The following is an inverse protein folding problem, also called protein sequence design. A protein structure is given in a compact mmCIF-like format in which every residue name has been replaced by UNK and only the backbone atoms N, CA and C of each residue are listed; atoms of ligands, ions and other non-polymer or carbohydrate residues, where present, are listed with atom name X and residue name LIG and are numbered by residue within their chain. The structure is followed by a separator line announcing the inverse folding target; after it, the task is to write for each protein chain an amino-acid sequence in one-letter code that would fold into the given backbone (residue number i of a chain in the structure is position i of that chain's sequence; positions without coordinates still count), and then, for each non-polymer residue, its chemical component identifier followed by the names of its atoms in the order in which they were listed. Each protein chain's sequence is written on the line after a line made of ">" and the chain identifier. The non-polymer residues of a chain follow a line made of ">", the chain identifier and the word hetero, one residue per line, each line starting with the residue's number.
data_IF_359675619332
#
_entry.id   IF_359675619332
#
_cell.length_a   1.000
_cell.length_b   1.000
_cell.length_c   1.000
_cell.angle_alpha   90.00
_cell.angle_beta   90.00
_cell.angle_gamma   90.00
#
_symmetry.space_group_name_H-M   'P 1'
#
loop_
_entity.id
_entity.type
_entity.pdbx_description
1 polymer ?
#
# COMPACT_ATOMS: atom_id res chain seq x y z
N UNK A 1 8.28 14.53 -36.34
CA UNK A 1 9.28 15.46 -37.06
C UNK A 1 8.37 16.95 -37.10
N UNK A 2 6.80 17.03 -36.78
CA UNK A 2 6.31 18.11 -36.38
C UNK A 2 7.16 18.63 -35.02
N UNK A 3 7.19 18.11 -33.78
CA UNK A 3 7.82 18.42 -32.65
C UNK A 3 9.37 19.28 -33.14
N UNK A 4 9.93 18.09 -34.24
CA UNK A 4 11.47 18.34 -34.16
C UNK A 4 11.73 19.46 -35.13
N UNK A 5 10.82 19.48 -35.97
CA UNK A 5 10.63 20.97 -36.71
C UNK A 5 10.39 22.30 -36.07
N UNK A 6 9.58 22.35 -34.59
CA UNK A 6 9.48 23.13 -33.94
C UNK A 6 10.66 23.53 -32.94
N UNK A 7 11.37 22.94 -33.09
CA UNK A 7 12.72 23.14 -32.21
C UNK A 7 12.77 23.86 -30.92
N UNK A 8 11.72 23.17 -30.29
CA UNK A 8 10.99 23.41 -29.11
C UNK A 8 12.33 23.29 -28.03
N UNK A 9 12.75 24.03 -27.08
CA UNK A 9 13.76 24.11 -26.25
C UNK A 9 12.87 24.15 -24.58
N UNK A 10 13.69 23.40 -23.78
CA UNK A 10 13.30 23.47 -22.15
C UNK A 10 13.56 24.92 -22.05
N UNK A 11 12.20 25.36 -20.96
CA UNK A 11 12.91 27.00 -20.51
C UNK A 11 12.18 27.76 -21.31
N UNK A 12 11.92 27.58 -22.92
CA UNK A 12 11.84 28.47 -23.87
C UNK A 12 10.50 29.22 -23.73
N UNK A 13 9.20 28.41 -23.23
CA UNK A 13 7.56 28.94 -22.95
C UNK A 13 8.24 29.64 -22.15
N UNK A 14 8.33 29.55 -21.00
CA UNK A 14 8.91 30.75 -19.93
C UNK A 14 9.80 32.28 -20.25
N UNK A 15 10.57 32.01 -20.57
CA UNK A 15 11.47 32.85 -21.23
C UNK A 15 10.56 34.07 -22.65
N UNK A 16 10.13 33.46 -22.80
CA UNK A 16 9.08 34.22 -24.16
C UNK A 16 7.73 34.73 -23.42
N UNK A 17 7.20 33.71 -22.68
CA UNK A 17 5.59 34.37 -21.47
C UNK A 17 6.96 35.51 -20.75
N UNK A 18 7.68 35.63 -20.30
CA UNK A 18 8.18 36.80 -19.60
C UNK A 18 8.21 37.88 -20.58
N UNK A 19 8.74 37.89 -21.86
CA UNK A 19 8.90 38.54 -22.60
C UNK A 19 7.56 39.55 -23.32
N UNK A 20 6.65 38.32 -23.49
CA UNK A 20 5.43 38.61 -23.64
C UNK A 20 4.56 39.78 -23.20
N UNK A 21 4.47 39.34 -21.44
CA UNK A 21 3.75 39.99 -20.49
C UNK A 21 4.49 41.31 -20.40
N UNK A 22 6.61 41.38 -20.64
CA UNK A 22 6.10 42.70 -20.64
C UNK A 22 6.10 44.03 -21.85
N UNK A 23 6.29 42.99 -22.95
CA UNK A 23 5.76 43.97 -24.31
C UNK A 23 4.25 44.24 -24.14
N UNK A 24 3.67 42.85 -23.89
CA UNK A 24 2.27 43.78 -23.43
C UNK A 24 1.55 44.83 -22.92
N UNK A 25 2.22 44.45 -21.83
CA UNK A 25 2.38 46.05 -20.44
C UNK A 25 2.93 47.41 -21.64
N UNK A 26 3.76 46.99 -22.09
CA UNK A 26 4.28 48.56 -22.38
C UNK A 26 3.06 48.71 -23.83
N UNK A 27 2.97 47.95 -24.65
CA UNK A 27 1.58 48.14 -26.12
C UNK A 27 0.72 49.18 -25.19
N UNK A 28 -0.09 48.38 -24.50
CA UNK A 28 -1.43 48.62 -23.88
C UNK A 28 -1.17 50.47 -23.30
N UNK A 29 0.27 51.00 -22.54
CA UNK A 29 0.81 51.98 -22.04
C UNK A 29 0.80 53.08 -23.24
N UNK A 30 1.56 52.39 -24.15
CA UNK A 30 1.72 53.15 -25.11
C UNK A 30 0.68 53.38 -25.98
N UNK A 31 -0.66 52.50 -26.24
CA UNK A 31 -2.05 52.88 -26.81
C UNK A 31 -2.75 54.25 -26.03
N UNK A 32 -2.77 54.17 -24.50
CA UNK A 32 -3.75 54.67 -23.86
C UNK A 32 -2.81 56.19 -23.47
N UNK A 33 -1.87 56.13 -24.04
CA UNK A 33 -0.93 57.48 -23.73
C UNK A 33 -0.82 58.23 -25.40
N UNK A 34 -0.95 57.18 -26.45
CA UNK A 34 -1.28 57.85 -27.26
C UNK A 34 -3.24 58.60 -27.57
N UNK A 35 -3.56 57.73 -27.22
CA UNK A 35 -5.12 58.01 -26.48
C UNK A 35 -5.11 59.56 -26.08
N UNK A 36 -4.23 59.45 -24.64
CA UNK A 36 -4.40 61.09 -24.00
C UNK A 36 -3.97 61.80 -25.12
N UNK A 37 -2.51 61.68 -25.61
CA UNK A 37 -2.14 62.78 -26.62
C UNK A 37 -2.77 63.25 -27.62
N UNK A 38 -3.99 62.72 -27.89
CA UNK A 38 -4.63 62.93 -29.44
C UNK A 38 -5.66 63.54 -28.69
N UNK A 39 -6.34 63.52 -27.12
CA UNK A 39 -7.09 64.30 -26.42
C UNK A 39 -6.75 65.82 -26.28
N UNK A 40 -5.15 66.02 -25.58
CA UNK A 40 -4.90 66.73 -25.21
C UNK A 40 -4.43 68.09 -26.39
N UNK A 41 -3.85 67.23 -27.91
CA UNK A 41 -3.89 68.01 -29.01
C UNK A 41 -5.09 68.80 -29.39
N UNK A 42 -6.43 68.49 -29.12
CA UNK A 42 -7.56 68.98 -29.26
C UNK A 42 -7.43 70.28 -28.82
N UNK A 43 -7.59 71.68 -29.94
CA UNK A 43 -7.35 72.74 -29.66
C UNK A 43 -8.40 73.31 -28.99
N UNK A 44 -9.29 72.92 -27.71
CA UNK A 44 -10.35 73.38 -27.03
C UNK A 44 -10.03 74.66 -26.33
N UNK A 45 -9.08 74.18 -25.64
CA UNK A 45 -8.02 75.18 -24.08
C UNK A 45 -7.64 76.94 -25.28
N UNK A 46 -7.10 76.31 -26.54
CA UNK A 46 -6.77 77.56 -27.00
C UNK A 46 -7.90 78.09 -28.10
N UNK A 47 -8.78 77.34 -28.33
CA UNK A 47 -10.44 78.14 -29.12
C UNK A 47 -10.85 78.82 -27.65
N UNK A 48 -10.71 77.89 -26.84
CA UNK A 48 -11.26 79.45 -25.52
C UNK A 48 -10.97 80.00 -24.97
N UNK A 49 -9.65 80.30 -25.23
CA UNK A 49 -8.61 80.88 -24.75
C UNK A 49 -8.96 82.61 -26.19
N UNK A 50 -8.82 81.96 -26.85
CA UNK A 50 -9.14 83.27 -28.49
C UNK A 50 -10.53 84.04 -28.08
N UNK A 51 -11.59 83.32 -27.97
CA UNK A 51 -12.88 83.44 -27.51
C UNK A 51 -12.66 84.97 -26.36
N UNK A 52 -12.36 84.39 -25.22
CA UNK A 52 -12.12 85.14 -24.33
C UNK A 52 -11.43 86.28 -24.38
N UNK A 53 -10.24 86.02 -24.91
CA UNK A 53 -9.63 87.40 -25.17
C UNK A 53 -10.34 88.17 -25.91
N UNK A 54 -11.24 88.34 -26.96
CA UNK A 54 -11.84 88.96 -27.63
C UNK A 54 -13.06 89.71 -27.54
N UNK A 55 -13.58 88.77 -26.04
CA UNK A 55 -14.46 89.24 -24.88
C UNK A 55 -13.83 90.41 -24.07
N UNK A 56 -12.19 89.99 -23.14
CA UNK A 56 -11.90 90.48 -22.53
C UNK A 56 -11.11 92.62 -23.07
N UNK A 57 -11.41 93.09 -24.73
CA UNK A 57 -11.44 93.85 -24.93
C UNK A 57 -12.16 94.70 -24.89
N UNK A 58 -13.62 94.28 -24.55
CA UNK A 58 -14.80 94.77 -24.29
C UNK A 58 -14.91 95.00 -22.86
N UNK A 59 -14.67 93.91 -21.61
CA UNK A 59 -14.82 93.96 -20.53
C UNK A 59 -13.91 93.22 -19.66
N UNK A 60 -12.66 94.48 -18.84
CA UNK A 60 -11.75 93.96 -18.00
C UNK A 60 -11.75 93.04 -17.01
N UNK A 61 -13.09 93.27 -16.17
CA UNK A 61 -13.47 91.80 -15.68
C UNK A 61 -12.96 90.55 -15.89
N UNK A 62 -12.58 90.21 -17.48
CA UNK A 62 -12.82 88.79 -17.94
C UNK A 62 -11.16 88.41 -17.77
N UNK A 63 -10.39 89.83 -17.34
CA UNK A 63 -9.06 89.06 -17.81
C UNK A 63 -8.39 88.16 -17.08
N UNK A 64 -9.01 88.27 -15.38
CA UNK A 64 -8.48 86.57 -15.01
C UNK A 64 -9.11 85.78 -15.26
N UNK A 65 -10.10 85.45 -16.41
CA UNK A 65 -10.64 84.28 -16.66
C UNK A 65 -9.32 84.26 -18.09
N UNK A 66 -9.32 85.03 -18.60
CA UNK A 66 -8.17 84.91 -19.86
C UNK A 66 -6.81 84.18 -19.64
N UNK A 67 -6.61 84.97 -18.09
CA UNK A 67 -5.12 84.40 -17.50
C UNK A 67 -4.89 82.99 -17.27
N UNK A 68 -6.13 83.06 -16.61
CA UNK A 68 -6.31 80.93 -16.39
C UNK A 68 -6.84 80.12 -17.69
N UNK A 69 -7.12 80.49 -18.26
CA UNK A 69 -7.25 79.88 -19.94
C UNK A 69 -6.13 79.78 -20.44
N UNK A 70 -5.14 80.98 -20.50
CA UNK A 70 -3.22 80.99 -20.92
C UNK A 70 -2.60 79.70 -19.94
N UNK A 71 -2.83 79.87 -18.65
CA UNK A 71 -1.97 79.06 -17.69
C UNK A 71 -2.68 77.32 -18.03
N UNK A 72 -3.69 77.08 -18.08
CA UNK A 72 -4.45 75.87 -18.68
C UNK A 72 -4.07 75.29 -20.23
N UNK A 73 -3.88 76.49 -20.85
CA UNK A 73 -3.16 75.68 -21.92
C UNK A 73 -1.71 75.99 -21.93
N UNK A 74 -0.94 76.10 -21.35
CA UNK A 74 0.35 76.04 -21.11
C UNK A 74 0.58 74.05 -20.47
N UNK A 75 -0.30 74.45 -19.66
CA UNK A 75 -0.26 73.27 -18.95
C UNK A 75 -0.17 71.84 -19.84
N UNK A 76 -1.83 71.97 -20.19
CA UNK A 76 -2.03 71.17 -21.20
C UNK A 76 -0.89 70.69 -22.49
N UNK A 77 -0.14 71.75 -23.01
CA UNK A 77 0.44 71.80 -24.00
C UNK A 77 2.11 70.97 -23.00
N UNK A 78 2.26 71.36 -21.87
CA UNK A 78 3.77 70.85 -21.23
C UNK A 78 3.03 69.23 -20.99
N UNK A 79 2.18 68.61 -20.27
CA UNK A 79 1.63 67.18 -20.29
C UNK A 79 1.70 66.53 -21.66
N UNK A 80 1.61 67.11 -22.99
CA UNK A 80 1.48 66.67 -24.07
C UNK A 80 2.59 66.33 -24.06
N UNK A 81 4.21 67.52 -24.51
CA UNK A 81 5.33 67.25 -24.22
C UNK A 81 5.63 65.97 -23.19
N UNK A 82 5.38 65.68 -22.33
CA UNK A 82 5.61 65.23 -21.27
C UNK A 82 5.29 63.58 -21.72
N UNK A 83 4.07 63.20 -22.29
CA UNK A 83 3.58 62.00 -22.60
C UNK A 83 4.88 61.92 -24.28
N UNK A 84 4.71 62.85 -24.47
CA UNK A 84 5.43 62.38 -26.03
C UNK A 84 6.75 61.75 -25.33
N UNK A 85 7.51 62.30 -24.68
CA UNK A 85 8.70 62.46 -24.35
C UNK A 85 9.15 61.03 -23.44
N UNK A 86 8.30 60.57 -23.12
CA UNK A 86 7.92 59.23 -21.70
C UNK A 86 7.75 58.28 -23.20
N UNK A 87 6.76 58.50 -23.96
CA UNK A 87 6.37 56.89 -25.08
C UNK A 87 8.13 57.39 -26.21
N UNK A 88 8.34 58.31 -26.20
CA UNK A 88 9.79 58.46 -27.23
C UNK A 88 10.98 57.50 -25.89
N UNK A 89 11.06 57.07 -24.80
CA UNK A 89 11.83 56.55 -23.88
C UNK A 89 11.34 55.16 -23.88
N UNK A 90 10.49 54.56 -24.24
CA UNK A 90 9.95 53.41 -24.40
C UNK A 90 10.45 52.32 -25.05
N UNK A 91 10.99 51.21 -24.39
CA UNK A 91 11.68 50.25 -25.36
C UNK A 91 10.38 48.98 -25.92
N UNK A 92 9.16 49.71 -27.06
CA UNK A 92 8.82 48.86 -27.98
C UNK A 92 9.41 48.68 -29.01
N UNK A 93 9.30 47.42 -29.23
CA UNK A 93 9.68 47.20 -30.55
C UNK A 93 7.96 45.94 -31.13
N UNK A 94 7.74 46.32 -32.02
CA UNK A 94 6.45 45.93 -32.48
C UNK A 94 6.41 44.63 -33.12
N UNK A 95 7.52 44.44 -33.94
CA UNK A 95 8.25 43.20 -34.23
C UNK A 95 8.68 42.40 -33.72
N UNK A 96 9.37 42.80 -32.63
CA UNK A 96 9.84 41.73 -31.86
C UNK A 96 8.70 41.20 -30.62
N UNK A 97 7.75 41.60 -30.25
CA UNK A 97 6.27 41.78 -30.00
C UNK A 97 5.74 40.42 -30.77
N UNK A 98 5.15 40.92 -31.71
CA UNK A 98 4.86 39.89 -32.92
C UNK A 98 5.57 38.90 -33.17
N UNK A 99 6.93 38.79 -33.18
CA UNK A 99 7.15 37.09 -33.40
C UNK A 99 7.23 36.69 -31.76
N UNK A 100 7.66 37.28 -30.96
CA UNK A 100 7.61 36.36 -29.73
C UNK A 100 6.19 35.77 -29.74
N UNK A 101 4.86 36.73 -29.91
CA UNK A 101 3.26 35.99 -29.97
C UNK A 101 3.63 34.97 -30.76
N UNK A 102 3.76 34.87 -32.03
CA UNK A 102 3.94 33.67 -33.05
C UNK A 102 4.92 32.75 -32.45
N UNK A 103 5.79 32.82 -32.04
CA UNK A 103 6.68 31.76 -31.47
C UNK A 103 6.05 30.99 -30.24
N UNK A 104 5.15 32.08 -29.23
CA UNK A 104 4.40 30.79 -28.83
C UNK A 104 3.17 30.54 -28.93
N UNK A 105 2.42 30.90 -29.66
CA UNK A 105 1.35 30.39 -30.50
C UNK A 105 2.30 29.06 -30.73
N UNK A 106 2.82 28.97 -31.52
CA UNK A 106 3.30 27.65 -31.95
C UNK A 106 3.69 26.93 -30.95
N UNK A 107 4.37 27.16 -29.77
CA UNK A 107 4.47 26.08 -28.63
C UNK A 107 3.48 25.45 -28.38
N UNK A 108 2.57 26.17 -27.66
CA UNK A 108 1.05 25.87 -27.49
C UNK A 108 0.17 25.37 -28.23
N UNK A 109 0.54 25.50 -29.55
CA UNK A 109 -0.49 24.64 -30.50
C UNK A 109 0.50 23.33 -30.34
N UNK A 110 1.79 22.96 -30.26
CA UNK A 110 2.53 21.89 -30.32
C UNK A 110 2.15 20.85 -29.07
N UNK A 111 2.12 21.87 -27.55
CA UNK A 111 1.62 21.31 -26.27
C UNK A 111 0.21 20.92 -26.35
N UNK A 112 -0.52 21.68 -27.10
CA UNK A 112 -2.36 21.01 -27.55
C UNK A 112 -2.00 19.67 -27.97
N UNK A 113 -1.19 18.85 -28.84
CA UNK A 113 -1.18 18.30 -29.95
C UNK A 113 -0.61 16.67 -29.39
N UNK A 114 0.57 17.68 -28.62
CA UNK A 114 1.80 16.38 -27.93
C UNK A 114 1.92 16.05 -26.33
N UNK A 115 1.22 17.33 -25.31
CA UNK A 115 1.34 16.64 -24.06
C UNK A 115 1.16 18.40 -23.51
N UNK A 116 0.40 18.20 -22.49
CA UNK A 116 0.08 19.83 -22.12
C UNK A 116 1.49 21.01 -21.44
N UNK A 117 2.53 20.13 -21.01
CA UNK A 117 4.04 20.84 -20.90
C UNK A 117 5.13 20.42 -21.87
N UNK A 118 5.96 21.45 -21.80
CA UNK A 118 6.94 21.31 -23.01
C UNK A 118 7.81 19.79 -22.58
N UNK A 119 7.88 19.78 -21.51
CA UNK A 119 8.90 18.64 -20.57
C UNK A 119 8.18 17.49 -21.52
N UNK A 120 6.58 17.30 -21.24
CA UNK A 120 5.83 16.17 -21.37
C UNK A 120 5.63 15.75 -23.04
N UNK A 121 5.90 17.45 -23.69
CA UNK A 121 5.94 17.09 -24.96
C UNK A 121 7.25 15.87 -25.56
N UNK A 122 8.72 16.96 -25.07
CA UNK A 122 9.65 15.88 -25.04
C UNK A 122 10.09 14.74 -24.94
N UNK A 123 9.24 14.42 -23.56
CA UNK A 123 9.38 13.29 -23.31
C UNK A 123 8.18 11.77 -24.12
N UNK A 124 7.39 12.53 -24.45
CA UNK A 124 6.62 11.45 -25.86
C UNK A 124 7.58 12.23 -26.81
N UNK A 125 8.23 12.82 -27.45
CA UNK A 125 9.14 12.85 -28.71
C UNK A 125 9.95 11.39 -28.74
N UNK A 126 10.72 11.33 -27.38
CA UNK A 126 11.43 10.43 -27.00
C UNK A 126 11.23 9.09 -26.98
N UNK A 127 9.79 9.24 -26.61
CA UNK A 127 8.89 7.48 -26.22
C UNK A 127 8.31 7.14 -27.79
N UNK A 128 8.08 8.10 -28.64
CA UNK A 128 8.03 8.00 -30.11
C UNK A 128 9.12 7.42 -30.79
N UNK A 129 10.47 8.18 -30.94
CA UNK A 129 11.58 7.74 -31.72
C UNK A 129 12.22 6.33 -31.19
N UNK A 130 12.07 5.69 -29.59
CA UNK A 130 12.25 4.72 -29.26
C UNK A 130 11.63 3.61 -29.92
N UNK A 131 9.78 4.15 -29.84
CA UNK A 131 9.55 3.41 -30.44
C UNK A 131 9.17 3.21 -31.78
N UNK A 132 9.66 4.31 -32.69
CA UNK A 132 10.06 4.23 -34.31
C UNK A 132 11.09 3.00 -34.58
N UNK A 133 11.89 3.24 -33.70
CA UNK A 133 13.72 2.72 -33.91
C UNK A 133 13.63 1.38 -33.10
N UNK A 134 12.65 0.49 -32.69
CA UNK A 134 12.28 -0.82 -32.19
C UNK A 134 11.46 -1.31 -33.24
N UNK A 135 10.50 -0.31 -33.86
CA UNK A 135 9.74 -0.94 -35.27
C UNK A 135 10.50 -1.03 -36.39
N UNK A 136 11.50 -0.12 -36.72
CA UNK A 136 12.53 -0.08 -37.92
C UNK A 136 13.64 -0.94 -37.72
N UNK A 137 13.93 -1.36 -36.41
CA UNK A 137 15.07 -2.55 -35.93
C UNK A 137 14.09 -3.81 -35.86
N UNK A 138 12.74 -3.62 -36.06
CA UNK A 138 11.77 -4.94 -35.37
C UNK A 138 12.57 -6.27 -35.07
N UNK A 139 13.45 -7.24 -36.28
CA UNK A 139 14.02 -8.34 -36.33
C UNK A 139 15.04 -8.14 -35.45
N UNK A 140 16.13 -7.22 -35.28
CA UNK A 140 16.73 -7.26 -34.21
C UNK A 140 16.14 -7.30 -32.53
N UNK A 141 15.81 -6.44 -32.65
CA UNK A 141 15.09 -6.55 -31.09
C UNK A 141 14.04 -7.36 -30.51
N UNK A 142 13.64 -8.02 -31.39
CA UNK A 142 12.35 -9.76 -31.53
C UNK A 142 13.51 -10.83 -31.17
N UNK A 143 15.23 -10.29 -31.80
CA UNK A 143 16.43 -11.32 -31.43
C UNK A 143 16.68 -11.20 -30.02
N UNK A 144 17.34 -10.30 -29.76
CA UNK A 144 17.34 -9.56 -28.38
C UNK A 144 16.77 -9.87 -27.24
N UNK A 145 15.15 -9.61 -27.34
CA UNK A 145 14.02 -9.89 -26.51
C UNK A 145 13.63 -11.20 -26.18
N UNK A 146 13.58 -11.91 -27.28
CA UNK A 146 13.95 -13.52 -27.10
C UNK A 146 15.04 -14.44 -26.11
N UNK A 147 16.38 -13.64 -26.21
CA UNK A 147 17.60 -13.78 -25.59
C UNK A 147 17.53 -13.76 -24.29
N UNK A 148 17.23 -12.17 -24.03
CA UNK A 148 16.82 -11.90 -22.92
C UNK A 148 15.51 -12.83 -21.75
N UNK A 149 14.65 -13.00 -22.79
CA UNK A 149 13.18 -13.90 -21.86
C UNK A 149 14.20 -15.45 -21.72
N UNK A 150 15.08 -15.99 -22.39
CA UNK A 150 15.45 -17.53 -22.38
C UNK A 150 16.46 -17.22 -21.16
N UNK A 151 17.22 -16.48 -20.86
CA UNK A 151 17.99 -16.34 -20.30
C UNK A 151 17.68 -16.10 -18.77
N UNK A 152 16.24 -15.04 -18.98
CA UNK A 152 15.31 -15.07 -17.40
C UNK A 152 14.85 -16.28 -17.05
N UNK A 153 14.33 -17.44 -18.15
CA UNK A 153 13.35 -17.99 -18.16
C UNK A 153 14.37 -19.70 -17.06
N UNK A 154 16.12 -19.23 -17.95
CA UNK A 154 17.21 -20.48 -17.33
C UNK A 154 17.64 -19.91 -16.11
N UNK A 155 17.37 -18.82 -15.59
CA UNK A 155 17.53 -18.00 -14.33
C UNK A 155 16.41 -18.44 -13.24
N UNK A 156 15.44 -18.38 -13.43
CA UNK A 156 14.34 -19.03 -13.09
C UNK A 156 14.31 -20.27 -12.82
N UNK A 157 14.36 -21.21 -13.60
CA UNK A 157 14.42 -22.48 -13.78
C UNK A 157 15.42 -23.03 -12.60
N UNK A 158 16.54 -22.57 -12.59
CA UNK A 158 17.84 -22.45 -11.56
C UNK A 158 17.62 -22.12 -10.30
N UNK A 159 16.91 -20.87 -10.10
CA UNK A 159 16.64 -20.93 -8.68
C UNK A 159 15.40 -21.60 -8.42
N UNK A 160 14.56 -22.23 -8.72
CA UNK A 160 13.76 -23.25 -8.55
C UNK A 160 14.11 -24.35 -8.03
N UNK A 161 15.29 -24.94 -9.04
CA UNK A 161 15.66 -26.02 -8.64
C UNK A 161 16.35 -26.35 -7.12
N UNK A 162 17.51 -25.05 -7.15
CA UNK A 162 17.98 -25.11 -5.87
C UNK A 162 16.82 -24.88 -4.49
N UNK A 163 15.84 -24.10 -4.88
CA UNK A 163 14.68 -23.74 -3.76
C UNK A 163 14.31 -25.39 -3.35
N UNK A 164 13.84 -25.92 -4.52
CA UNK A 164 13.35 -26.72 -4.14
C UNK A 164 13.98 -28.11 -3.45
N UNK A 165 15.40 -28.26 -4.14
CA UNK A 165 16.45 -29.04 -3.37
C UNK A 165 16.16 -28.95 -1.97
N UNK A 166 16.64 -27.42 -0.91
CA UNK A 166 16.61 -26.74 -0.04
C UNK A 166 15.61 -27.42 0.53
N UNK A 167 14.00 -27.18 0.21
CA UNK A 167 12.85 -27.73 0.42
C UNK A 167 12.99 -29.72 0.87
N UNK A 168 13.50 -30.28 -0.01
CA UNK A 168 13.00 -30.97 -0.15
C UNK A 168 14.26 -32.02 0.70
N UNK A 169 15.50 -31.33 1.12
CA UNK A 169 16.59 -31.35 2.05
C UNK A 169 15.53 -31.00 3.70
N UNK A 170 15.43 -29.83 3.81
CA UNK A 170 15.02 -29.64 5.29
C UNK A 170 13.29 -30.50 5.12
N UNK A 171 12.25 -30.69 4.58
CA UNK A 171 11.64 -31.56 4.62
C UNK A 171 11.73 -33.09 5.44
N UNK A 172 12.76 -33.54 5.10
CA UNK A 172 13.40 -34.79 5.27
C UNK A 172 13.43 -34.41 7.21
N UNK A 173 14.37 -33.33 7.41
CA UNK A 173 14.37 -33.27 8.75
C UNK A 173 13.05 -32.82 9.52
N UNK A 174 12.13 -32.29 9.30
CA UNK A 174 11.07 -31.64 9.55
C UNK A 174 9.90 -32.87 10.18
N UNK A 175 10.11 -33.75 8.93
CA UNK A 175 9.19 -34.99 8.78
C UNK A 175 9.82 -35.93 10.36
N UNK A 176 11.00 -35.95 10.28
CA UNK A 176 11.39 -37.07 11.56
C UNK A 176 11.22 -36.25 12.98
N UNK A 177 11.42 -34.81 12.94
CA UNK A 177 10.67 -34.32 14.00
C UNK A 177 9.12 -34.76 14.50
N UNK A 178 8.43 -34.61 13.49
CA UNK A 178 7.08 -34.67 13.63
C UNK A 178 6.66 -36.24 13.94
N UNK A 179 7.35 -37.18 13.01
CA UNK A 179 7.50 -38.30 13.62
C UNK A 179 7.38 -39.12 14.92
N UNK A 180 8.62 -37.94 15.22
CA UNK A 180 9.13 -38.27 17.21
C UNK A 180 7.66 -37.87 17.71
N UNK A 181 7.20 -36.69 17.42
CA UNK A 181 6.02 -36.09 18.10
C UNK A 181 4.99 -36.76 18.42
N UNK A 182 4.74 -37.75 16.81
CA UNK A 182 3.65 -38.71 16.96
C UNK A 182 3.25 -39.42 17.64
N UNK A 183 5.03 -40.35 17.42
CA UNK A 183 4.93 -41.42 18.53
C UNK A 183 4.76 -41.13 19.77
N UNK A 184 5.24 -40.03 20.54
CA UNK A 184 4.58 -39.33 21.79
C UNK A 184 3.26 -39.46 22.10
N UNK A 185 2.93 -38.93 21.21
CA UNK A 185 1.40 -38.81 21.71
C UNK A 185 0.72 -40.76 20.70
N UNK A 186 0.96 -41.31 20.89
CA UNK A 186 0.68 -42.50 21.03
C UNK A 186 0.55 -43.50 19.30
N UNK A 187 0.75 -42.29 18.29
CA UNK A 187 0.63 -43.16 17.16
C UNK A 187 1.92 -44.12 16.67
N UNK A 188 1.66 -45.27 17.17
CA UNK A 188 2.92 -46.18 17.29
C UNK A 188 3.54 -46.81 16.04
N UNK A 189 2.24 -46.75 15.13
CA UNK A 189 3.02 -47.34 13.63
C UNK A 189 3.20 -46.25 12.43
N UNK A 190 2.92 -44.85 13.25
CA UNK A 190 2.90 -44.15 11.54
C UNK A 190 3.80 -43.67 11.04
N UNK A 191 3.32 -43.79 9.78
CA UNK A 191 4.07 -43.17 8.21
C UNK A 191 3.77 -41.74 8.38
N UNK A 192 4.73 -40.88 8.39
CA UNK A 192 3.92 -39.58 7.86
C UNK A 192 5.23 -39.26 7.07
N UNK A 193 4.87 -38.41 5.80
CA UNK A 193 5.86 -37.87 4.69
C UNK A 193 6.14 -36.84 4.07
N UNK A 194 6.51 -36.46 2.91
CA UNK A 194 5.87 -34.85 2.43
C UNK A 194 6.60 -35.33 1.00
N UNK A 195 5.32 -34.98 0.63
CA UNK A 195 5.30 -35.31 -1.27
C UNK A 195 5.41 -33.87 -1.51
N UNK A 196 6.09 -33.26 -2.71
CA UNK A 196 6.45 -32.39 -3.80
C UNK A 196 6.04 -32.93 -5.01
N UNK A 197 5.13 -32.31 -5.60
CA UNK A 197 4.28 -32.52 -6.82
C UNK A 197 5.29 -31.06 -7.43
N UNK A 198 5.51 -31.14 -9.18
CA UNK A 198 6.18 -30.22 -9.77
C UNK A 198 4.84 -29.55 -10.11
N UNK A 199 4.29 -28.00 -10.32
CA UNK A 199 3.36 -27.38 -10.62
C UNK A 199 3.77 -27.65 -12.24
N UNK A 200 3.08 -27.39 -13.25
CA UNK A 200 3.35 -26.86 -14.77
C UNK A 200 3.90 -25.66 -14.86
N UNK A 201 3.54 -24.51 -13.80
CA UNK A 201 3.89 -23.14 -14.06
C UNK A 201 4.91 -22.41 -13.19
N UNK A 202 5.42 -21.54 -13.13
CA UNK A 202 6.10 -20.92 -12.01
C UNK A 202 5.23 -20.07 -11.16
N UNK A 203 5.21 -20.09 -9.84
CA UNK A 203 4.40 -19.09 -8.99
C UNK A 203 5.75 -17.83 -8.37
N UNK A 204 5.39 -17.12 -7.55
CA UNK A 204 6.16 -16.52 -6.53
C UNK A 204 7.04 -17.25 -5.62
N UNK A 205 6.63 -18.31 -5.07
CA UNK A 205 7.20 -19.15 -4.64
C UNK A 205 8.00 -20.26 -4.59
N UNK A 206 8.17 -20.37 -6.06
CA UNK A 206 8.80 -21.31 -7.12
C UNK A 206 7.82 -22.56 -7.83
N UNK A 207 8.47 -23.66 -8.25
CA UNK A 207 7.17 -24.45 -8.77
C UNK A 207 6.85 -25.99 -7.71
N UNK A 208 7.40 -26.04 -6.36
CA UNK A 208 6.76 -26.87 -6.01
C UNK A 208 5.51 -26.90 -5.42
N UNK A 209 4.34 -28.14 -5.07
CA UNK A 209 3.25 -28.10 -4.38
C UNK A 209 4.12 -29.12 -3.27
N UNK A 210 3.59 -28.81 -2.30
CA UNK A 210 3.70 -29.68 -0.85
C UNK A 210 2.53 -30.03 -0.53
N UNK A 211 2.47 -31.18 0.18
CA UNK A 211 1.33 -31.90 1.01
C UNK A 211 2.03 -32.85 1.67
N UNK A 212 1.03 -32.79 3.25
CA UNK A 212 1.23 -34.09 3.84
C UNK A 212 0.87 -34.81 3.78
N UNK A 213 2.00 -36.39 3.46
CA UNK A 213 1.01 -37.85 3.94
C UNK A 213 1.30 -38.51 5.03
N UNK A 214 0.14 -39.00 5.93
CA UNK A 214 -0.22 -39.88 6.89
C UNK A 214 -0.51 -41.33 6.41
N UNK A 215 -0.07 -42.15 7.33
CA UNK A 215 -1.13 -43.23 7.63
C UNK A 215 -0.77 -43.44 9.38
N UNK A 216 -2.03 -43.53 9.85
CA UNK A 216 -1.82 -44.35 11.51
C UNK A 216 -2.37 -45.44 12.07
N UNK A 217 -2.13 -46.55 10.82
CA UNK A 217 -2.69 -47.70 11.07
C UNK A 217 -1.66 -48.49 9.73
N UNK A 218 -1.01 -49.69 10.66
CA UNK A 218 -0.64 -50.66 10.03
C UNK A 218 -1.25 -51.55 8.33
N UNK A 219 -0.45 -50.95 7.50
CA UNK A 219 -0.87 -51.82 6.29
C UNK A 219 -1.92 -51.29 5.59
N UNK A 220 -2.11 -50.14 6.19
CA UNK A 220 -2.89 -48.76 5.08
C UNK A 220 -1.96 -48.04 4.48
N UNK A 221 -2.47 -47.63 3.29
CA UNK A 221 -1.80 -47.02 2.09
C UNK A 221 -1.71 -45.25 2.98
N UNK A 222 -0.67 -44.45 2.81
CA UNK A 222 0.00 -43.27 2.82
C UNK A 222 -1.21 -42.69 2.01
N UNK A 223 -2.02 -41.26 3.02
CA UNK A 223 -2.75 -40.27 2.31
C UNK A 223 -2.84 -39.40 2.81
N UNK A 224 -2.88 -38.16 1.90
CA UNK A 224 -3.04 -36.43 2.27
C UNK A 224 -3.62 -36.40 3.64
N UNK A 225 -2.87 -35.49 4.25
CA UNK A 225 -3.53 -35.13 5.47
C UNK A 225 -4.69 -34.42 6.23
N UNK A 226 -5.56 -34.05 4.58
CA UNK A 226 -6.56 -33.35 4.27
C UNK A 226 -7.87 -34.54 4.05
N UNK A 227 -7.05 -36.21 3.98
CA UNK A 227 -8.11 -36.95 4.08
C UNK A 227 -7.73 -37.30 5.44
N UNK A 228 -7.86 -37.39 6.76
CA UNK A 228 -7.65 -37.52 7.71
C UNK A 228 -9.08 -37.91 8.66
N UNK A 229 -9.75 -39.00 8.45
CA UNK A 229 -11.37 -38.75 8.47
C UNK A 229 -11.60 -38.52 10.60
N UNK A 230 -10.84 -38.97 11.44
CA UNK A 230 -11.11 -39.02 12.68
C UNK A 230 -10.59 -37.27 13.62
N UNK A 231 -11.50 -36.81 13.86
CA UNK A 231 -11.14 -35.67 14.61
C UNK A 231 -9.93 -35.13 15.59
N UNK A 232 -10.24 -36.15 16.76
CA UNK A 232 -9.35 -36.65 17.91
C UNK A 232 -7.66 -36.78 17.34
N UNK A 233 -7.37 -37.81 16.43
CA UNK A 233 -6.42 -38.51 15.87
C UNK A 233 -6.13 -36.75 14.61
N UNK A 234 -6.64 -36.42 14.31
CA UNK A 234 -6.15 -34.92 13.24
C UNK A 234 -5.46 -33.77 14.30
N UNK A 235 -6.69 -33.72 15.40
CA UNK A 235 -6.07 -32.92 16.34
C UNK A 235 -4.57 -33.15 17.23
N UNK A 236 -4.72 -34.65 17.21
CA UNK A 236 -3.28 -34.63 18.03
C UNK A 236 -2.01 -34.46 16.75
N UNK A 237 -2.51 -35.01 15.43
CA UNK A 237 -1.22 -34.64 14.31
C UNK A 237 -1.52 -33.08 14.10
N UNK A 238 -2.08 -32.68 14.18
CA UNK A 238 -1.72 -31.02 14.35
C UNK A 238 -1.30 -30.62 16.01
N UNK A 239 -1.47 -30.87 16.46
CA UNK A 239 -0.11 -30.39 18.02
C UNK A 239 0.82 -30.97 17.37
N UNK A 240 1.36 -31.80 17.29
CA UNK A 240 2.58 -32.50 16.72
C UNK A 240 3.13 -32.15 16.01
N UNK A 241 2.67 -31.69 14.74
CA UNK A 241 3.15 -30.44 13.83
C UNK A 241 3.42 -29.14 14.83
N UNK A 242 2.38 -28.64 15.04
CA UNK A 242 2.55 -27.11 15.57
C UNK A 242 3.53 -26.86 16.79
N UNK A 243 3.68 -28.61 17.51
CA UNK A 243 5.03 -28.20 18.56
C UNK A 243 5.96 -28.25 18.10
N UNK A 244 6.29 -29.04 16.60
CA UNK A 244 7.31 -28.36 16.33
C UNK A 244 7.90 -27.46 15.22
N UNK A 245 6.73 -26.80 15.10
CA UNK A 245 6.74 -25.17 13.97
C UNK A 245 6.39 -24.10 14.99
N UNK A 246 6.46 -24.48 16.40
CA UNK A 246 6.33 -23.17 17.44
C UNK A 246 6.71 -21.74 17.48
N UNK A 247 8.13 -22.07 17.32
CA UNK A 247 9.21 -21.13 16.71
C UNK A 247 8.75 -20.05 15.51
N UNK A 248 8.57 -21.02 14.79
CA UNK A 248 8.20 -20.17 13.19
C UNK A 248 6.55 -20.08 12.82
N UNK A 249 5.67 -20.21 13.80
CA UNK A 249 4.21 -20.03 13.46
C UNK A 249 3.97 -18.65 13.97
N UNK A 250 2.91 -18.00 13.25
CA UNK A 250 2.64 -16.51 13.57
C UNK A 250 1.23 -16.72 13.88
N UNK A 251 0.62 -17.62 14.33
CA UNK A 251 -0.41 -18.19 14.63
C UNK A 251 -0.81 -17.44 16.08
N UNK A 252 -1.73 -16.47 16.61
CA UNK A 252 -1.20 -16.18 17.85
C UNK A 252 -2.18 -17.03 18.72
N UNK A 253 -2.94 -17.23 18.18
CA UNK A 253 -4.37 -18.71 18.82
C UNK A 253 -4.53 -19.72 18.11
N UNK A 254 -4.43 -21.02 19.07
CA UNK A 254 -4.74 -22.22 18.53
C UNK A 254 -6.02 -23.01 19.24
N UNK A 255 -6.53 -23.00 18.67
CA UNK A 255 -8.18 -24.01 19.89
C UNK A 255 -8.12 -25.89 19.42
N UNK A 256 -7.88 -26.10 20.43
CA UNK A 256 -7.81 -27.83 20.02
C UNK A 256 -9.18 -28.28 20.62
N UNK A 257 -10.14 -28.80 19.72
CA UNK A 257 -11.01 -29.52 19.91
C UNK A 257 -11.00 -31.01 19.82
N UNK A 258 -11.83 -31.67 20.77
CA UNK A 258 -11.46 -33.65 20.29
C UNK A 258 -10.33 -34.14 20.55
N UNK A 259 -9.41 -33.45 21.24
CA UNK A 259 -7.61 -33.74 21.22
C UNK A 259 -7.84 -34.91 22.23
N UNK A 260 -8.90 -35.33 23.08
CA UNK A 260 -8.64 -36.04 23.89
C UNK A 260 -9.52 -37.29 23.64
N UNK A 261 -10.50 -37.16 22.59
CA UNK A 261 -10.88 -38.69 22.01
C UNK A 261 -9.89 -39.70 21.70
N UNK A 262 -10.39 -40.67 22.69
CA UNK A 262 -9.76 -42.11 22.38
C UNK A 262 -8.58 -42.42 23.05
N UNK A 263 -7.72 -41.04 23.72
CA UNK A 263 -6.98 -41.47 24.99
C UNK A 263 -7.10 -41.68 26.04
N UNK A 264 -5.84 -42.24 27.09
CA UNK A 264 -6.28 -42.23 28.70
C UNK A 264 -4.74 -41.91 28.72
N UNK A 265 -4.78 -41.98 30.73
CA UNK A 265 -3.72 -41.83 31.15
C UNK A 265 -2.52 -41.37 30.58
N UNK A 266 -1.19 -42.20 30.21
CA UNK A 266 0.21 -41.78 29.96
C UNK A 266 -0.32 -40.55 28.70
N UNK A 267 -0.60 -41.41 27.83
CA UNK A 267 -1.03 -40.16 25.93
C UNK A 267 -1.65 -38.67 26.98
N UNK A 268 -2.51 -38.85 27.52
CA UNK A 268 -3.17 -37.64 28.28
C UNK A 268 -2.00 -36.82 28.76
N UNK A 269 -1.38 -37.23 29.30
CA UNK A 269 -0.34 -36.72 30.22
C UNK A 269 0.30 -36.00 29.05
N UNK A 270 0.82 -36.55 28.29
CA UNK A 270 1.78 -36.50 26.57
C UNK A 270 1.01 -35.52 26.06
N UNK A 271 -0.03 -35.62 25.71
CA UNK A 271 -0.49 -34.50 25.00
C UNK A 271 -0.47 -32.46 25.67
N UNK A 272 -1.32 -32.73 27.40
CA UNK A 272 -1.02 -31.86 28.14
C UNK A 272 0.03 -30.98 28.53
N UNK A 273 1.76 -32.26 28.31
CA UNK A 273 3.17 -31.70 28.17
C UNK A 273 3.14 -30.80 26.91
N UNK A 274 2.74 -30.99 25.99
CA UNK A 274 2.89 -31.03 24.39
C UNK A 274 1.79 -29.51 24.18
N UNK A 275 0.69 -28.81 25.17
CA UNK A 275 -0.19 -27.93 24.52
C UNK A 275 0.48 -27.04 25.51
N UNK A 276 0.75 -27.47 27.05
CA UNK A 276 1.79 -26.19 28.12
C UNK A 276 2.93 -25.89 27.10
N UNK A 277 3.90 -26.60 26.31
CA UNK A 277 5.07 -26.07 25.53
C UNK A 277 4.68 -25.27 24.66
N UNK A 278 3.82 -25.21 23.68
CA UNK A 278 3.10 -24.56 23.02
C UNK A 278 2.15 -23.04 23.44
N UNK A 279 1.82 -23.39 24.47
CA UNK A 279 1.45 -21.86 25.52
C UNK A 279 2.37 -21.25 25.58
N UNK A 280 3.39 -21.80 25.78
CA UNK A 280 4.95 -20.71 25.80
C UNK A 280 4.82 -19.36 25.14
N UNK A 281 4.56 -19.56 23.89
CA UNK A 281 4.65 -18.41 22.48
C UNK A 281 2.99 -18.39 22.11
N UNK A 282 1.97 -19.26 21.80
CA UNK A 282 0.74 -18.89 21.50
C UNK A 282 -0.21 -18.92 22.70
N UNK A 283 -1.21 -18.23 23.25
CA UNK A 283 -2.76 -18.77 23.42
C UNK A 283 -2.86 -20.02 23.11
N UNK A 284 -3.66 -20.54 23.73
CA UNK A 284 -3.78 -22.19 23.57
C UNK A 284 -5.10 -22.57 24.52
N UNK A 285 -6.81 -22.59 23.68
CA UNK A 285 -7.80 -23.01 24.16
C UNK A 285 -8.04 -24.76 23.55
N UNK A 286 -8.53 -25.38 24.78
CA UNK A 286 -8.61 -27.01 24.22
C UNK A 286 -9.79 -26.53 25.48
N UNK A 287 -10.45 -28.08 24.53
CA UNK A 287 -12.25 -28.38 25.08
C UNK A 287 -11.59 -29.77 25.36
N UNK A 288 -11.78 -30.39 26.79
CA UNK A 288 -11.02 -31.34 27.47
C UNK A 288 -11.89 -31.80 28.67
N UNK A 289 -12.42 -33.31 28.56
CA UNK A 289 -12.89 -33.76 29.67
C UNK A 289 -11.97 -34.61 30.87
N UNK A 290 -10.53 -34.56 30.04
CA UNK A 290 -9.97 -35.17 31.12
C UNK A 290 -8.79 -34.87 31.63
N UNK A 291 -8.39 -35.17 32.81
CA UNK A 291 -8.03 -34.26 34.16
C UNK A 291 -6.37 -33.96 34.22
N UNK A 292 -5.68 -34.64 33.41
CA UNK A 292 -4.82 -34.97 33.11
C UNK A 292 -4.60 -33.44 32.12
N UNK A 293 -4.83 -33.20 31.17
CA UNK A 293 -5.46 -32.12 30.22
C UNK A 293 -5.57 -30.89 31.07
N UNK A 294 -7.03 -30.94 31.66
CA UNK A 294 -7.29 -29.79 32.65
C UNK A 294 -6.43 -29.28 33.58
N UNK A 295 -5.97 -30.07 34.52
CA UNK A 295 -4.54 -30.11 35.17
C UNK A 295 -3.36 -28.97 35.24
N UNK A 296 -3.17 -28.90 33.37
CA UNK A 296 -1.82 -28.46 32.43
C UNK A 296 -2.37 -26.78 32.51
N UNK A 297 -3.91 -26.70 32.66
CA UNK A 297 -4.55 -25.45 32.25
C UNK A 297 -4.03 -24.29 33.15
N UNK A 298 -3.59 -23.03 32.47
CA UNK A 298 -3.18 -21.74 33.02
C UNK A 298 -4.33 -20.96 34.00
N UNK A 299 -5.39 -21.15 32.65
CA UNK A 299 -6.84 -20.45 33.41
C UNK A 299 -7.84 -21.66 32.52
N UNK A 300 -8.70 -22.54 34.25
CA UNK A 300 -10.09 -23.43 33.63
C UNK A 300 -11.23 -22.89 33.74
N UNK A 301 -11.91 -23.16 33.24
CA UNK A 301 -13.28 -22.94 32.62
C UNK A 301 -14.04 -23.85 32.55
N UNK A 302 -15.33 -23.69 33.95
CA UNK A 302 -16.19 -24.84 33.90
C UNK A 302 -17.18 -24.72 32.62
N UNK A 303 -17.87 -25.67 31.95
CA UNK A 303 -18.76 -25.72 31.39
C UNK A 303 -20.00 -26.19 31.70
N UNK A 304 -21.06 -25.56 31.82
CA UNK A 304 -22.42 -25.86 32.64
C UNK A 304 -23.82 -25.92 31.89
N UNK A 305 -24.04 -27.06 31.82
CA UNK A 305 -25.44 -27.25 30.74
C UNK A 305 -26.94 -27.14 32.06
N UNK A 306 -27.18 -26.11 32.33
CA UNK A 306 -28.95 -26.27 33.17
C UNK A 306 -29.98 -26.42 32.22
N UNK A 307 -30.73 -27.45 32.45
CA UNK A 307 -31.86 -27.65 31.63
C UNK A 307 -33.17 -26.80 32.67
N UNK A 308 -33.56 -25.91 32.03
CA UNK A 308 -34.68 -25.04 32.52
C UNK A 308 -35.51 -25.30 31.77
N UNK A 309 -36.92 -24.98 32.43
CA UNK A 309 -38.56 -25.80 31.58
C UNK A 309 -38.37 -25.58 30.43
N UNK A 310 -38.33 -26.07 29.23
CA UNK A 310 -38.33 -25.89 27.58
C UNK A 310 -37.15 -25.60 27.68
N UNK A 311 -36.03 -25.15 27.97
CA UNK A 311 -34.75 -24.53 26.79
C UNK A 311 -33.56 -25.28 28.19
N UNK A 312 -32.45 -25.63 27.10
CA UNK A 312 -31.32 -25.43 27.83
C UNK A 312 -30.03 -24.45 27.63
N UNK A 313 -29.78 -24.09 28.69
CA UNK A 313 -28.99 -22.91 28.82
C UNK A 313 -27.97 -23.62 28.90
N UNK A 314 -26.72 -22.91 28.25
CA UNK A 314 -25.30 -23.05 28.62
C UNK A 314 -24.81 -22.03 29.33
N UNK A 315 -23.80 -22.53 30.43
CA UNK A 315 -23.00 -21.02 31.29
C UNK A 315 -21.76 -21.47 30.64
N UNK A 316 -20.62 -20.37 30.93
CA UNK A 316 -19.11 -20.73 31.25
C UNK A 316 -18.54 -20.14 32.58
N UNK A 317 -18.32 -20.26 33.54
CA UNK A 317 -17.50 -19.96 34.48
C UNK A 317 -16.01 -19.98 34.67
N UNK A 318 -15.65 -19.29 34.89
CA UNK A 318 -13.96 -18.97 35.29
C UNK A 318 -13.90 -19.72 37.16
N UNK A 319 -13.40 -20.46 36.69
CA UNK A 319 -12.69 -21.56 38.04
C UNK A 319 -11.40 -20.42 39.30
N UNK A 320 -11.59 -20.69 40.13
CA UNK A 320 -10.51 -20.22 41.47
C UNK A 320 -9.57 -21.49 41.53
N UNK A 321 -8.18 -21.25 42.11
CA UNK A 321 -7.64 -22.22 42.44
C UNK A 321 -8.37 -23.94 43.02
N UNK A 322 -9.09 -23.28 43.84
CA UNK A 322 -9.86 -24.63 44.92
C UNK A 322 -10.92 -25.19 43.88
N UNK A 323 -11.74 -24.65 43.46
CA UNK A 323 -12.45 -24.41 42.54
C UNK A 323 -12.27 -25.37 41.32
N UNK A 324 -10.79 -25.27 40.87
CA UNK A 324 -10.05 -26.10 39.40
C UNK A 324 -9.56 -27.05 40.46
N UNK A 325 -9.62 -27.70 41.40
CA UNK A 325 -9.26 -28.90 42.73
C UNK A 325 -10.64 -29.60 42.53
N UNK A 326 -11.37 -29.07 42.47
CA UNK A 326 -12.92 -29.39 42.85
C UNK A 326 -13.67 -30.02 41.22
N UNK A 327 -13.43 -29.01 40.46
CA UNK A 327 -13.66 -30.04 39.04
C UNK A 327 -12.77 -31.17 38.76
N UNK A 328 -11.38 -30.85 39.06
CA UNK A 328 -10.57 -31.99 38.95
C UNK A 328 -11.00 -33.46 39.46
N UNK A 329 -11.33 -33.02 40.62
CA UNK A 329 -11.89 -34.55 41.50
C UNK A 329 -13.12 -35.10 41.09
N UNK A 330 -14.02 -34.19 40.52
CA UNK A 330 -15.11 -34.48 39.75
C UNK A 330 -14.54 -34.78 38.36
N UNK A 331 -13.48 -35.17 37.65
CA UNK A 331 -13.08 -35.41 36.23
C UNK A 331 -12.68 -36.83 36.78
N UNK A 332 -12.12 -36.51 37.82
CA UNK A 332 -11.40 -38.22 38.29
C UNK A 332 -12.48 -38.73 38.92
N UNK A 333 -13.51 -38.54 40.12
CA UNK A 333 -14.18 -39.56 40.61
C UNK A 333 -15.66 -40.04 40.12
N UNK A 334 -16.02 -38.89 39.22
CA UNK A 334 -17.57 -38.88 38.57
C UNK A 334 -18.25 -38.60 39.68
N UNK A 335 -19.33 -39.16 39.78
CA UNK A 335 -20.57 -39.12 41.00
C UNK A 335 -20.48 -39.17 42.19
N UNK A 336 -19.23 -39.62 42.96
CA UNK A 336 -18.63 -39.61 44.30
C UNK A 336 -17.65 -39.64 44.70
N UNK A 337 -17.36 -38.43 44.95
CA UNK A 337 -15.68 -37.32 45.80
C UNK A 337 -15.77 -37.51 47.10
N UNK A 338 -14.37 -38.45 47.18
CA UNK A 338 -14.10 -38.62 48.22
C UNK A 338 -12.27 -37.51 49.02
N UNK A 339 -12.05 -37.84 50.05
CA UNK A 339 -11.02 -36.65 50.82
C UNK A 339 -9.62 -37.55 49.57
N UNK A 340 -9.92 -38.71 49.70
CA UNK A 340 -8.97 -39.04 48.75
C UNK A 340 -8.37 -38.84 47.08
N UNK A 341 -10.22 -38.60 46.65
CA UNK A 341 -10.30 -38.15 45.16
C UNK A 341 -9.83 -36.77 44.88
N UNK A 342 -10.08 -35.66 45.86
CA UNK A 342 -9.89 -34.45 46.33
C UNK A 342 -8.02 -34.13 46.07
N UNK A 343 -7.78 -34.99 47.37
CA UNK A 343 -6.17 -35.23 47.64
C UNK A 343 -5.51 -35.29 45.88
N UNK A 344 -5.60 -36.72 45.41
CA UNK A 344 -5.26 -37.05 43.88
C UNK A 344 -5.42 -35.53 43.06
N UNK A 345 -6.68 -34.98 43.14
CA UNK A 345 -6.34 -34.24 42.19
C UNK A 345 -5.54 -32.96 42.75
N UNK A 346 -5.60 -32.24 43.75
CA UNK A 346 -4.52 -31.63 44.21
C UNK A 346 -3.00 -31.74 43.98
N UNK A 347 -2.90 -33.33 44.18
CA UNK A 347 -1.60 -33.29 43.87
C UNK A 347 -1.10 -33.50 42.52
N UNK A 348 -1.97 -34.11 41.30
CA UNK A 348 -1.98 -33.56 40.40
C UNK A 348 -2.07 -32.44 39.44
N UNK A 349 -2.62 -31.22 39.97
CA UNK A 349 -2.50 -29.86 40.01
C UNK A 349 -1.32 -29.04 40.48
N UNK A 350 -1.00 -29.61 41.43
CA UNK A 350 0.68 -29.04 42.01
C UNK A 350 1.47 -29.69 41.15
N UNK A 351 1.57 -30.68 40.53
CA UNK A 351 2.03 -31.48 39.74
C UNK A 351 2.30 -30.82 38.33
N UNK A 352 1.02 -30.81 37.86
CA UNK A 352 1.28 -29.99 36.72
C UNK A 352 1.92 -28.71 36.62
N UNK A 353 1.47 -27.71 37.54
CA UNK A 353 2.62 -26.37 38.14
C UNK A 353 3.68 -26.50 38.23
N UNK A 354 3.96 -27.81 38.45
CA UNK A 354 5.93 -27.96 38.63
C UNK A 354 6.22 -28.03 37.44
N UNK A 355 5.67 -28.48 36.25
CA UNK A 355 6.10 -29.14 34.83
C UNK A 355 6.14 -28.17 33.76
N UNK A 356 5.02 -27.31 34.27
CA UNK A 356 5.14 -26.01 33.24
C UNK A 356 6.31 -25.43 32.80
#
# INVERSE_FOLDING_TARGET
>A
QEIENGEVKEGEEEELTLKYRRFAHARRIAEELENARGLLQRDFAAQALRSVEQAAEYDKALEGIRDQLYDAEAILNDASREISSYMGSMEFDEEVFRTTESRLDQIHDLQRKYGNTTQLMLENLEKKKNRLEELENFDAYREKTEKELKEAQDRLERCCAELSKIRKTASRQLVEKIKKGLLDLNFLDVQFDMEFDRLPHFTASGYDEAQFLISTNPGQPVRPLMEVASGGELSRIMLAIKTVLADSDDIPTLIFDEIDTGISGRTAQKVSEKLSYIAKSHQVICITHLPQIAAMADTHFEIHKAASEGSTATSIRRLNREQTVEELARLLGGAKITDTVIQNAREMKELADKTK
#
